data_IF_243202316767
#
_entry.id   IF_243202316767
#
_cell.length_a   1.000
_cell.length_b   1.000
_cell.length_c   1.000
_cell.angle_alpha   90.00
_cell.angle_beta   90.00
_cell.angle_gamma   90.00
#
_symmetry.space_group_name_H-M   'P 1'
#
loop_
_entity.id
_entity.type
_entity.pdbx_description
1 polymer ?
#
# COMPACT_ATOMS: atom_id res chain seq x y z
N UNK A 1 -18.24 -4.47 15.84
CA UNK A 1 -17.77 -5.70 15.84
C UNK A 1 -18.89 -6.43 14.98
N UNK A 2 -18.99 -6.79 13.54
CA UNK A 2 -19.50 -7.37 13.20
C UNK A 2 -20.04 -9.04 12.76
N UNK A 3 -18.73 -9.73 13.58
CA UNK A 3 -19.07 -11.08 14.04
C UNK A 3 -19.73 -11.02 16.04
N UNK A 4 -20.49 -12.31 16.24
CA UNK A 4 -20.78 -12.65 17.22
C UNK A 4 -20.42 -13.46 18.04
N UNK A 5 -19.55 -14.05 17.54
CA UNK A 5 -18.26 -15.07 17.59
C UNK A 5 -17.04 -14.95 16.99
N UNK A 6 -15.81 -14.77 17.46
CA UNK A 6 -14.36 -14.38 16.95
C UNK A 6 -14.45 -15.90 15.81
N UNK A 7 -13.63 -15.59 14.46
CA UNK A 7 -13.28 -16.88 13.80
C UNK A 7 -12.36 -17.76 14.43
N UNK A 8 -12.45 -19.25 14.08
CA UNK A 8 -11.68 -20.03 14.99
C UNK A 8 -10.39 -19.54 14.90
N UNK A 9 -9.60 -19.79 15.96
CA UNK A 9 -8.17 -19.21 15.80
C UNK A 9 -7.03 -19.82 14.35
N UNK A 10 -7.42 -20.54 14.29
CA UNK A 10 -6.61 -21.17 12.58
C UNK A 10 -7.37 -21.07 11.79
N UNK A 11 -8.33 -20.29 11.53
CA UNK A 11 -8.85 -19.74 10.34
C UNK A 11 -8.19 -18.60 9.35
N UNK A 12 -7.00 -18.82 9.36
CA UNK A 12 -6.03 -17.71 8.64
C UNK A 12 -6.70 -17.62 7.37
N UNK A 13 -7.23 -18.82 6.07
CA UNK A 13 -7.62 -18.73 4.96
C UNK A 13 -8.46 -17.65 4.72
N UNK A 14 -9.78 -17.96 5.47
CA UNK A 14 -10.76 -17.48 6.10
C UNK A 14 -10.77 -15.85 6.39
N UNK A 15 -9.90 -15.52 6.95
CA UNK A 15 -9.16 -14.32 7.59
C UNK A 15 -8.40 -13.46 5.93
N UNK A 16 -8.23 -13.98 5.84
CA UNK A 16 -7.60 -13.60 4.12
C UNK A 16 -8.52 -13.26 2.86
N UNK A 17 -9.29 -14.23 3.27
CA UNK A 17 -10.44 -13.89 2.17
C UNK A 17 -11.92 -12.66 2.62
N UNK A 18 -11.36 -12.54 3.74
CA UNK A 18 -12.41 -11.52 4.17
C UNK A 18 -12.03 -10.11 4.39
N UNK A 19 -10.17 -9.80 4.57
CA UNK A 19 -9.58 -8.69 4.39
C UNK A 19 -9.40 -8.20 3.05
N UNK A 20 -8.91 -9.32 2.18
CA UNK A 20 -8.76 -9.05 0.54
C UNK A 20 -10.50 -8.75 0.24
N UNK A 21 -11.01 -9.56 0.23
CA UNK A 21 -12.88 -8.39 -0.03
C UNK A 21 -13.41 -7.08 0.82
N UNK A 22 -12.75 -6.90 2.11
CA UNK A 22 -13.22 -5.77 2.65
C UNK A 22 -12.40 -4.70 1.99
N UNK A 23 -10.89 -4.91 1.63
CA UNK A 23 -10.50 -4.01 0.99
C UNK A 23 -10.77 -3.42 -0.37
N UNK A 24 -11.00 -4.62 -1.15
CA UNK A 24 -11.98 -4.76 -2.53
C UNK A 24 -13.26 -3.57 -2.37
N UNK A 25 -14.36 -4.28 -1.44
CA UNK A 25 -15.49 -3.12 -1.29
C UNK A 25 -15.39 -1.58 -0.83
N UNK A 26 -14.43 -2.07 0.09
CA UNK A 26 -14.47 -0.65 0.74
C UNK A 26 -13.23 0.57 -0.03
N UNK A 27 -12.18 0.19 -0.65
CA UNK A 27 -11.11 1.23 -0.97
C UNK A 27 -10.74 0.60 -2.60
N UNK A 28 -11.23 -0.03 -3.26
CA UNK A 28 -11.43 -0.11 -5.03
C UNK A 28 -12.43 -0.19 -5.83
N UNK A 29 -12.21 0.68 -6.90
CA UNK A 29 -13.52 0.99 -7.64
C UNK A 29 -14.01 -0.33 -8.64
N UNK A 30 -14.56 -1.66 -7.82
CA UNK A 30 -15.06 -2.64 -8.01
C UNK A 30 -16.55 -2.77 -7.87
N UNK A 31 -17.43 -3.54 -8.91
CA UNK A 31 -19.07 -3.35 -7.78
C UNK A 31 -18.72 -4.37 -6.61
N UNK A 32 -19.35 -3.91 -5.75
CA UNK A 32 -19.76 -4.34 -4.43
C UNK A 32 -20.01 -6.24 -4.39
N UNK A 33 -21.26 -6.54 -6.05
CA UNK A 33 -21.74 -7.27 -5.47
C UNK A 33 -20.55 -8.23 -6.48
N UNK A 34 -19.67 -8.41 -7.59
CA UNK A 34 -18.51 -8.84 -8.13
C UNK A 34 -17.35 -9.38 -6.72
N UNK A 35 -17.00 -8.18 -5.78
CA UNK A 35 -16.18 -8.69 -5.25
C UNK A 35 -16.63 -9.45 -3.89
N UNK A 36 -18.09 -9.49 -3.55
CA UNK A 36 -18.48 -10.80 -2.71
C UNK A 36 -18.97 -11.87 -3.31
N UNK A 37 -18.79 -11.90 -4.46
CA UNK A 37 -19.34 -13.39 -5.46
C UNK A 37 -17.62 -14.38 -5.10
N UNK A 38 -16.19 -12.88 -6.04
CA UNK A 38 -15.29 -13.53 -5.98
C UNK A 38 -14.93 -14.14 -4.66
N UNK A 39 -14.83 -13.31 -3.56
CA UNK A 39 -15.00 -13.78 -2.17
C UNK A 39 -15.93 -15.10 -1.81
N UNK A 40 -16.74 -15.30 -2.05
CA UNK A 40 -17.90 -16.97 -1.84
C UNK A 40 -17.45 -17.89 -2.89
N UNK A 41 -16.57 -17.41 -4.01
CA UNK A 41 -15.66 -18.45 -5.21
C UNK A 41 -15.03 -19.73 -4.48
N UNK A 42 -14.00 -18.00 -3.99
CA UNK A 42 -13.01 -18.42 -2.85
C UNK A 42 -13.70 -18.97 -2.01
N UNK A 43 -13.92 -19.22 -1.32
CA UNK A 43 -14.15 -19.80 -0.01
C UNK A 43 -14.77 -21.34 -0.33
N UNK A 44 -15.84 -21.40 -1.91
CA UNK A 44 -15.58 -22.50 -1.80
C UNK A 44 -15.18 -23.27 -2.72
N UNK A 45 -13.82 -22.77 -2.90
CA UNK A 45 -12.61 -23.37 -3.86
C UNK A 45 -11.64 -24.14 -2.53
N UNK A 46 -11.81 -23.95 -1.45
CA UNK A 46 -10.92 -24.44 -0.77
C UNK A 46 -11.89 -25.57 0.34
N UNK A 47 -11.44 -26.65 0.60
CA UNK A 47 -11.98 -27.52 1.80
C UNK A 47 -11.96 -27.17 3.15
N UNK A 48 -11.25 -26.35 3.48
CA UNK A 48 -10.83 -25.35 5.00
C UNK A 48 -12.37 -24.31 5.04
N UNK A 49 -12.04 -23.70 3.56
CA UNK A 49 -13.43 -22.51 4.33
C UNK A 49 -14.76 -22.72 3.65
N UNK A 50 -14.71 -24.10 2.96
CA UNK A 50 -15.99 -24.20 2.24
C UNK A 50 -17.69 -23.83 3.03
N UNK A 51 -17.15 -24.18 4.29
CA UNK A 51 -18.22 -24.67 5.41
C UNK A 51 -18.23 -23.03 5.86
N UNK A 52 -18.02 -22.13 5.20
CA UNK A 52 -17.59 -20.45 5.81
C UNK A 52 -18.40 -19.74 4.62
N UNK A 53 -18.51 -20.26 3.46
CA UNK A 53 -18.99 -19.47 2.08
C UNK A 53 -20.19 -18.38 2.79
N UNK A 54 -21.38 -19.07 3.33
CA UNK A 54 -22.18 -18.01 3.87
C UNK A 54 -22.29 -17.27 4.77
N UNK A 55 -21.16 -17.69 5.55
CA UNK A 55 -20.83 -16.37 6.60
C UNK A 55 -19.81 -15.80 5.77
N UNK A 56 -19.29 -15.64 5.14
CA UNK A 56 -18.29 -14.85 4.43
C UNK A 56 -19.38 -13.96 3.13
N UNK A 57 -20.52 -14.39 2.54
CA UNK A 57 -21.76 -13.53 1.78
C UNK A 57 -22.23 -12.87 2.52
N UNK A 58 -22.72 -13.13 3.83
CA UNK A 58 -23.77 -12.56 5.19
C UNK A 58 -22.43 -11.50 5.62
N UNK A 59 -21.37 -11.62 6.24
CA UNK A 59 -20.38 -10.57 6.73
C UNK A 59 -19.96 -9.38 5.62
N UNK A 60 -19.72 -9.90 4.56
CA UNK A 60 -19.10 -8.57 3.28
C UNK A 60 -20.43 -8.02 2.54
N UNK A 61 -21.46 -8.59 2.43
CA UNK A 61 -23.06 -8.32 2.46
C UNK A 61 -23.41 -6.91 3.15
N UNK A 62 -22.95 -6.85 4.62
CA UNK A 62 -23.70 -6.11 5.50
C UNK A 62 -22.09 -4.92 5.91
N UNK A 63 -21.26 -5.25 5.39
CA UNK A 63 -20.36 -4.66 5.05
C UNK A 63 -20.48 -3.57 3.99
N UNK A 64 -20.92 -4.02 3.16
CA UNK A 64 -21.11 -3.13 1.71
C UNK A 64 -22.21 -2.41 1.93
N UNK A 65 -23.40 -2.66 2.70
CA UNK A 65 -24.65 -1.94 2.72
C UNK A 65 -23.95 -0.85 3.93
N UNK A 66 -23.43 -0.98 4.74
CA UNK A 66 -23.14 -0.11 5.86
C UNK A 66 -21.98 1.00 5.26
N UNK A 67 -20.88 0.56 4.17
CA UNK A 67 -19.85 1.45 4.26
C UNK A 67 -19.57 2.98 4.04
N UNK A 68 -20.91 3.26 2.98
CA UNK A 68 -20.73 4.58 2.99
C UNK A 68 -21.14 5.55 4.45
N UNK A 69 -21.51 4.79 5.34
CA UNK A 69 -22.36 5.63 6.62
C UNK A 69 -20.73 4.98 7.64
N UNK A 70 -20.38 4.42 7.36
CA UNK A 70 -19.07 3.79 8.72
C UNK A 70 -17.94 4.23 8.23
N UNK A 71 -17.56 3.92 6.71
CA UNK A 71 -16.39 3.82 6.72
C UNK A 71 -15.33 5.30 6.61
N UNK A 72 -15.82 6.54 6.96
CA UNK A 72 -15.21 7.66 7.08
C UNK A 72 -15.20 8.20 8.44
N UNK A 73 -15.78 7.85 9.31
CA UNK A 73 -15.93 7.76 10.93
C UNK A 73 -14.57 7.01 11.04
N UNK A 74 -15.31 5.66 10.78
CA UNK A 74 -14.13 4.34 11.33
C UNK A 74 -12.90 5.36 10.67
N UNK A 75 -12.55 5.55 9.87
CA UNK A 75 -11.01 5.73 9.36
C UNK A 75 -10.03 7.03 10.08
N UNK A 76 -11.05 7.76 10.54
CA UNK A 76 -11.09 8.38 11.34
C UNK A 76 -10.27 8.31 12.87
N UNK A 77 -10.96 7.16 13.54
CA UNK A 77 -11.24 7.03 14.48
C UNK A 77 -9.08 5.69 14.29
N UNK A 78 -9.28 5.76 13.41
CA UNK A 78 -7.89 4.57 13.25
C UNK A 78 -6.63 5.03 13.30
N UNK A 79 -6.10 4.77 14.37
CA UNK A 79 -4.86 4.95 14.24
C UNK A 79 -4.12 3.60 13.46
N UNK A 80 -3.47 3.82 11.87
CA UNK A 80 -2.95 2.98 11.18
C UNK A 80 -1.70 2.64 11.31
N UNK A 81 -1.25 1.70 12.83
CA UNK A 81 0.11 1.50 13.02
C UNK A 81 -0.38 1.05 14.68
N UNK A 82 0.49 -0.07 14.87
CA UNK A 82 0.18 -0.78 15.82
C UNK A 82 0.82 0.35 16.81
N UNK A 83 0.18 -0.12 17.91
CA UNK A 83 0.38 0.37 19.56
C UNK A 83 1.92 1.22 19.97
N UNK A 84 2.94 -0.03 19.67
CA UNK A 84 4.14 0.08 19.89
C UNK A 84 4.56 0.93 18.85
N UNK A 85 4.43 0.94 17.57
CA UNK A 85 5.08 2.28 16.63
C UNK A 85 4.59 3.30 16.90
N UNK A 86 3.57 3.73 17.48
CA UNK A 86 2.75 5.01 17.92
C UNK A 86 3.42 5.36 18.43
N UNK A 87 3.41 4.63 19.69
CA UNK A 87 4.29 5.14 20.72
C UNK A 87 5.85 5.32 20.82
N UNK A 88 6.40 4.88 19.71
CA UNK A 88 8.30 5.06 19.32
C UNK A 88 8.21 6.49 19.12
N UNK A 89 7.59 6.62 17.73
CA UNK A 89 7.15 7.84 16.94
C UNK A 89 7.19 9.01 17.72
N UNK A 90 5.89 9.02 18.83
CA UNK A 90 5.73 9.85 19.80
C UNK A 90 6.81 10.43 20.88
N UNK A 91 7.28 9.41 21.66
CA UNK A 91 8.28 9.51 21.89
C UNK A 91 9.96 9.81 21.46
N UNK A 92 10.42 9.69 20.28
CA UNK A 92 11.33 10.02 19.28
C UNK A 92 11.04 11.90 18.82
N UNK A 93 9.70 12.14 18.81
CA UNK A 93 9.62 12.99 17.56
C UNK A 93 8.36 14.19 18.45
N UNK A 94 7.82 13.39 19.09
CA UNK A 94 6.51 14.36 19.90
C UNK A 94 5.32 13.99 18.94
N UNK A 95 4.07 14.35 19.96
CA UNK A 95 2.95 13.87 19.38
C UNK A 95 2.20 14.26 18.17
N UNK A 96 2.93 15.38 18.09
CA UNK A 96 2.37 16.36 16.48
C UNK A 96 2.95 16.03 15.04
N UNK A 97 4.14 15.58 15.56
CA UNK A 97 5.24 15.60 14.63
C UNK A 97 4.87 13.88 13.97
N UNK A 98 4.60 12.99 15.25
CA UNK A 98 4.56 11.37 15.13
C UNK A 98 2.64 11.56 14.25
N UNK A 99 1.84 12.48 14.63
CA UNK A 99 0.53 12.54 13.78
C UNK A 99 0.84 12.35 12.42
N UNK A 100 1.81 13.49 12.15
CA UNK A 100 2.32 14.48 10.60
C UNK A 100 2.60 12.53 9.94
N UNK A 101 3.54 12.13 10.47
CA UNK A 101 4.43 10.73 9.85
C UNK A 101 3.43 9.64 9.30
N UNK A 102 2.74 9.76 10.70
CA UNK A 102 1.86 8.52 10.33
C UNK A 102 0.56 8.85 9.01
N UNK A 103 0.51 10.32 9.08
CA UNK A 103 -0.88 10.83 8.11
C UNK A 103 0.39 10.22 6.91
N UNK A 104 1.23 10.62 6.58
CA UNK A 104 2.45 10.42 5.25
C UNK A 104 2.16 9.29 4.46
N UNK A 105 2.63 7.94 5.93
CA UNK A 105 1.77 6.54 5.50
C UNK A 105 1.09 6.21 4.50
N UNK A 106 -0.30 7.46 4.94
CA UNK A 106 -1.62 6.97 4.32
C UNK A 106 -1.14 7.56 2.06
N UNK A 107 -0.18 7.92 2.13
CA UNK A 107 0.09 8.98 0.29
C UNK A 107 0.49 7.07 -0.39
N UNK A 108 0.12 7.24 -1.19
CA UNK A 108 1.05 6.24 -2.81
C UNK A 108 2.39 6.83 -2.23
N UNK A 109 3.34 6.03 -2.02
CA UNK A 109 4.74 5.97 -2.25
C UNK A 109 5.17 6.46 -3.72
N UNK A 110 5.17 7.44 -3.96
CA UNK A 110 6.06 7.82 -5.41
C UNK A 110 7.23 7.19 -5.79
N UNK A 111 7.85 6.86 -7.37
CA UNK A 111 8.69 5.98 -7.36
C UNK A 111 9.97 6.61 -8.03
N UNK A 112 11.15 6.61 -6.95
CA UNK A 112 12.22 7.29 -7.17
C UNK A 112 13.09 6.64 -8.10
N UNK A 113 14.01 7.22 -8.75
CA UNK A 113 14.90 6.29 -10.10
C UNK A 113 16.59 7.35 -10.02
N UNK A 114 17.41 7.17 -9.54
CA UNK A 114 18.51 7.22 -9.68
C UNK A 114 19.47 7.19 -10.87
N UNK A 115 19.54 8.17 -12.06
CA UNK A 115 20.17 7.95 -13.26
C UNK A 115 21.74 7.97 -13.14
N UNK A 116 22.50 6.70 -13.95
CA UNK A 116 23.85 7.05 -14.23
C UNK A 116 24.71 8.20 -14.61
N UNK A 117 23.59 8.83 -15.94
CA UNK A 117 24.04 10.02 -16.31
C UNK A 117 22.70 10.78 -17.55
N UNK A 118 22.94 11.99 -17.71
CA UNK A 118 21.72 12.91 -18.00
C UNK A 118 20.63 12.59 -17.46
N UNK A 119 20.40 13.73 -16.21
CA UNK A 119 19.28 12.99 -15.43
C UNK A 119 17.93 14.27 -16.62
N UNK A 120 18.36 15.31 -17.43
CA UNK A 120 17.17 16.15 -18.35
C UNK A 120 16.19 14.80 -19.41
N UNK A 121 17.31 14.01 -19.95
CA UNK A 121 16.83 13.21 -20.90
C UNK A 121 16.25 11.86 -20.45
N UNK A 122 16.58 11.92 -19.10
CA UNK A 122 15.47 10.80 -18.25
C UNK A 122 14.14 11.04 -17.77
N UNK A 123 14.06 12.24 -17.13
CA UNK A 123 13.30 12.60 -16.60
C UNK A 123 12.04 13.16 -17.59
N UNK A 124 12.67 13.52 -19.12
CA UNK A 124 11.34 13.33 -20.18
C UNK A 124 11.08 12.14 -20.58
N UNK A 125 11.88 11.27 -20.55
CA UNK A 125 11.65 9.75 -21.10
C UNK A 125 10.67 9.54 -20.22
N UNK A 126 10.90 9.28 -18.47
CA UNK A 126 10.04 8.63 -17.28
C UNK A 126 8.63 9.51 -16.87
N UNK A 127 8.95 10.68 -18.03
CA UNK A 127 7.51 11.64 -17.27
C UNK A 127 7.66 11.91 -16.13
N UNK A 128 8.91 12.09 -15.21
CA UNK A 128 8.83 12.59 -14.02
C UNK A 128 9.36 14.22 -13.83
N UNK A 129 9.65 14.35 -12.32
CA UNK A 129 10.60 15.39 -11.89
C UNK A 129 11.95 15.43 -11.38
N UNK A 130 12.70 16.04 -11.56
CA UNK A 130 14.26 16.48 -10.80
C UNK A 130 14.22 16.72 -9.41
N UNK A 131 14.22 15.60 -8.73
CA UNK A 131 14.44 16.30 -7.49
C UNK A 131 15.89 16.88 -6.81
N UNK A 132 16.14 17.51 -5.86
CA UNK A 132 17.12 18.53 -5.06
C UNK A 132 18.65 16.97 -5.09
N UNK A 133 17.90 16.05 -4.56
CA UNK A 133 18.71 14.87 -4.69
C UNK A 133 19.17 14.30 -5.90
N UNK A 134 18.74 14.54 -7.06
CA UNK A 134 19.46 14.34 -8.41
C UNK A 134 18.40 13.21 -8.74
N UNK A 135 17.83 13.06 -7.95
CA UNK A 135 16.87 11.24 -8.38
C UNK A 135 15.66 12.13 -9.17
N UNK A 136 15.23 10.91 -10.26
CA UNK A 136 13.88 11.25 -10.93
C UNK A 136 12.32 10.89 -9.88
N UNK A 137 11.84 11.67 -9.85
CA UNK A 137 10.40 11.06 -9.42
C UNK A 137 9.30 11.31 -10.27
N UNK A 138 8.83 9.80 -10.28
CA UNK A 138 7.71 9.44 -10.69
C UNK A 138 6.45 9.06 -10.35
N UNK A 139 5.42 9.75 -10.36
CA UNK A 139 3.96 9.95 -9.68
C UNK A 139 3.26 8.56 -10.06
N UNK A 140 3.34 8.26 -11.37
CA UNK A 140 2.72 7.03 -11.60
C UNK A 140 3.70 6.41 -13.06
N UNK A 141 3.84 4.98 -12.72
CA UNK A 141 4.35 4.62 -13.76
C UNK A 141 3.68 3.93 -15.00
N UNK A 142 4.01 4.01 -16.41
CA UNK A 142 3.50 3.86 -17.57
C UNK A 142 3.39 2.40 -18.10
N UNK A 143 4.54 1.69 -17.01
CA UNK A 143 4.43 0.34 -17.65
C UNK A 143 5.10 -0.34 -16.36
N UNK A 144 5.81 -1.34 -16.24
CA UNK A 144 6.49 -2.29 -15.21
C UNK A 144 7.76 -1.97 -15.36
N UNK A 145 8.39 -1.81 -13.89
CA UNK A 145 10.24 -1.56 -14.15
C UNK A 145 10.61 -2.06 -15.17
N UNK A 146 10.66 -3.02 -15.24
CA UNK A 146 11.42 -4.35 -16.06
C UNK A 146 11.32 -3.81 -17.89
N UNK A 147 10.23 -3.34 -18.08
CA UNK A 147 9.57 -2.91 -19.21
C UNK A 147 10.23 -1.38 -19.46
N UNK A 148 10.32 -0.53 -18.52
CA UNK A 148 10.64 0.82 -18.78
C UNK A 148 12.25 0.83 -19.90
N UNK A 149 12.29 1.86 -20.81
CA UNK A 149 13.55 2.42 -21.25
C UNK A 149 14.29 2.12 -20.52
N UNK A 150 15.33 2.08 -20.97
CA UNK A 150 16.90 1.83 -20.34
C UNK A 150 16.78 1.03 -18.84
N UNK A 151 15.94 -0.05 -18.46
CA UNK A 151 16.15 -0.55 -17.20
C UNK A 151 17.18 -1.82 -18.07
N UNK A 152 16.93 -2.44 -19.36
CA UNK A 152 18.04 -3.39 -19.08
C UNK A 152 19.16 -3.54 -19.92
N UNK A 153 19.60 -2.15 -19.86
CA UNK A 153 20.88 -1.40 -20.25
C UNK A 153 21.53 -1.23 -19.16
N UNK A 154 20.39 -0.67 -18.17
CA UNK A 154 21.25 -0.04 -16.52
C UNK A 154 21.25 1.37 -16.52
N UNK A 155 20.57 1.83 -17.57
CA UNK A 155 20.91 3.34 -17.57
C UNK A 155 20.41 4.34 -16.04
N UNK A 156 19.85 3.04 -14.99
CA UNK A 156 19.15 3.95 -13.88
C UNK A 156 18.66 2.83 -13.01
N UNK A 157 18.47 3.11 -11.79
CA UNK A 157 18.28 1.93 -10.95
C UNK A 157 16.92 2.83 -9.97
N UNK A 158 16.09 2.20 -9.56
CA UNK A 158 14.94 2.28 -8.49
C UNK A 158 15.49 2.54 -7.16
N UNK A 159 15.42 3.68 -6.48
CA UNK A 159 16.13 4.43 -5.26
C UNK A 159 15.77 5.31 -4.64
N UNK A 160 14.68 5.02 -3.28
CA UNK A 160 14.42 6.26 -2.78
C UNK A 160 15.02 7.63 -2.59
N UNK A 161 14.69 8.46 -3.15
CA UNK A 161 15.25 10.00 -2.86
C UNK A 161 16.21 10.59 -1.79
N UNK A 162 15.34 9.84 -0.49
CA UNK A 162 16.61 9.87 0.73
C UNK A 162 17.86 8.68 0.71
N UNK A 163 17.87 7.67 -0.26
CA UNK A 163 18.65 6.57 0.18
C UNK A 163 20.06 7.32 -1.12
N UNK A 164 19.36 8.50 -2.12
CA UNK A 164 20.23 8.77 -2.86
C UNK A 164 21.51 9.79 -1.90
N UNK A 165 21.11 10.68 -1.25
CA UNK A 165 21.79 11.43 -0.09
C UNK A 165 23.47 10.90 0.46
N UNK A 166 23.26 9.63 0.95
CA UNK A 166 24.87 9.27 1.08
C UNK A 166 25.85 9.23 0.01
N UNK A 167 25.90 8.95 -0.84
CA UNK A 167 26.75 9.04 -1.31
C UNK A 167 27.06 10.56 -2.25
N UNK A 168 25.88 11.73 -2.38
CA UNK A 168 25.99 12.52 -2.41
C UNK A 168 27.10 13.67 -1.17
N UNK A 169 26.83 13.12 -0.19
CA UNK A 169 27.57 13.34 1.47
C UNK A 169 29.01 12.87 1.23
N UNK A 170 29.28 11.80 1.01
CA UNK A 170 30.46 11.66 0.79
C UNK A 170 31.17 12.18 -0.17
N UNK A 171 31.11 12.44 -1.29
CA UNK A 171 31.73 12.59 -2.41
C UNK A 171 32.22 12.04 -3.19
N UNK A 172 33.58 11.92 -3.70
CA UNK A 172 34.31 11.13 -4.09
C UNK A 172 35.32 9.81 -3.34
N UNK A 173 34.37 8.95 -3.14
CA UNK A 173 34.95 7.90 -2.14
C UNK A 173 35.70 6.83 -3.06
N UNK A 174 37.13 7.22 -3.30
CA UNK A 174 38.09 6.33 -3.63
C UNK A 174 38.92 5.74 -3.26
N UNK A 175 38.17 4.03 -3.23
CA UNK A 175 38.96 2.46 -2.80
C UNK A 175 40.06 2.84 -3.31
#
# INVERSE_FOLDING_TARGET
RRLEKPLPQNATALSHILHVAAAQILFLDIPDSAAVDLAVTHAKSDPRTLRFSGLVNGVLRTLARAKDAELAPALIATEEAPAWFSGRLRAAYGVDKAKEILAAHRHEAPVDFSVKSDPALWTERLGGIVLPTGTIRVERLSASVPELPGFAEGAWWVQDAAAALPARLFGDIKG
#
